data_IF_132017054721
#
_entry.id   IF_132017054721
#
_cell.length_a   1.000
_cell.length_b   1.000
_cell.length_c   1.000
_cell.angle_alpha   90.00
_cell.angle_beta   90.00
_cell.angle_gamma   90.00
#
_symmetry.space_group_name_H-M   'P 1'
#
loop_
_entity.id
_entity.type
_entity.pdbx_description
1 polymer ?
#
# COMPACT_ATOMS: atom_id res chain seq x y z
N UNK A 1 -5.07 12.88 6.84
CA UNK A 1 -4.26 12.03 7.66
C UNK A 1 -3.18 12.57 8.07
N UNK A 2 -2.41 12.29 8.97
CA UNK A 2 -1.06 12.64 10.23
C UNK A 2 -0.13 12.68 9.16
N UNK A 3 0.21 11.79 8.53
CA UNK A 3 1.01 11.58 7.19
C UNK A 3 1.33 12.83 6.40
N UNK A 4 0.25 13.40 6.01
CA UNK A 4 0.29 14.89 5.21
C UNK A 4 1.14 15.93 5.72
N UNK A 5 1.53 15.96 7.40
CA UNK A 5 1.78 16.69 8.20
C UNK A 5 3.79 16.34 8.46
N UNK A 6 3.93 15.35 7.53
CA UNK A 6 5.39 14.68 7.97
C UNK A 6 6.15 15.40 6.27
N UNK A 7 6.62 16.34 5.98
CA UNK A 7 7.44 17.25 5.45
C UNK A 7 8.49 16.41 4.89
N UNK A 8 8.26 15.97 3.73
CA UNK A 8 9.54 15.09 2.66
C UNK A 8 9.91 13.45 2.73
N UNK A 9 9.97 13.13 4.29
CA UNK A 9 10.65 12.37 4.68
C UNK A 9 10.47 10.90 4.54
N UNK A 10 9.13 10.68 4.20
CA UNK A 10 8.67 9.19 3.87
C UNK A 10 8.19 9.20 2.50
N UNK A 11 9.25 7.97 2.27
CA UNK A 11 9.06 7.60 0.40
C UNK A 11 8.21 6.84 -0.10
N UNK A 12 7.97 5.80 1.09
CA UNK A 12 7.00 4.36 0.99
C UNK A 12 5.51 4.62 2.74
N UNK A 13 5.35 4.08 1.98
CA UNK A 13 3.56 3.89 2.67
C UNK A 13 3.53 2.24 2.46
N UNK A 14 3.17 1.68 3.54
CA UNK A 14 2.92 0.50 3.85
C UNK A 14 1.66 0.25 4.57
N UNK A 15 0.18 0.09 3.92
CA UNK A 15 -0.91 -0.14 4.58
C UNK A 15 -2.03 -1.79 4.04
N UNK A 16 -2.56 -2.32 4.85
CA UNK A 16 -3.61 -3.32 5.09
C UNK A 16 -4.46 -2.64 3.82
N UNK A 17 -5.03 -3.85 2.82
CA UNK A 17 -5.78 -3.05 1.90
C UNK A 17 -7.45 -3.14 3.02
N UNK A 18 -7.83 -4.19 3.72
CA UNK A 18 -8.60 -3.90 4.42
C UNK A 18 -8.67 -3.82 5.86
N UNK A 19 -8.92 -2.65 6.53
CA UNK A 19 -9.29 -1.89 7.89
C UNK A 19 -10.33 -1.83 8.12
N UNK A 20 -10.80 -2.03 9.47
CA UNK A 20 -12.11 -0.96 10.16
C UNK A 20 -11.40 0.13 10.06
N UNK A 21 -12.95 0.63 9.59
CA UNK A 21 -13.04 2.04 9.00
C UNK A 21 -12.99 2.70 7.81
N UNK A 22 -11.68 3.38 7.02
CA UNK A 22 -11.42 3.73 5.97
C UNK A 22 -10.54 2.68 5.77
N UNK A 23 -10.77 2.18 4.80
CA UNK A 23 -10.00 0.91 3.59
C UNK A 23 -8.79 1.61 3.55
N UNK A 24 -7.30 0.51 3.40
CA UNK A 24 -6.07 1.31 2.56
C UNK A 24 -6.21 1.68 1.86
N UNK A 25 -6.84 1.29 0.67
CA UNK A 25 -7.27 1.62 -0.47
C UNK A 25 -7.91 3.34 -0.75
N UNK A 26 -8.84 3.98 0.20
CA UNK A 26 -9.20 5.05 0.38
C UNK A 26 -7.95 6.03 0.25
N UNK A 27 -7.49 5.44 1.80
CA UNK A 27 -6.47 6.40 2.05
C UNK A 27 -4.88 6.02 0.79
N UNK A 28 -5.30 5.37 0.18
CA UNK A 28 -4.09 5.08 -1.17
C UNK A 28 -4.15 5.73 -2.13
N UNK A 29 -5.22 6.01 -1.93
CA UNK A 29 -6.23 7.26 -3.75
C UNK A 29 -6.01 8.97 -2.89
N UNK A 30 -6.09 8.95 -1.67
CA UNK A 30 -5.93 10.34 -1.10
C UNK A 30 -4.71 10.43 -1.00
N UNK A 31 -3.37 9.60 -0.72
CA UNK A 31 -2.24 9.83 -0.96
C UNK A 31 -2.02 9.98 -2.15
N UNK A 32 -1.99 8.88 -2.95
CA UNK A 32 -1.38 9.12 -4.44
C UNK A 32 -1.96 10.79 -5.46
N UNK A 33 -3.04 11.35 -4.72
CA UNK A 33 -3.32 12.72 -5.12
C UNK A 33 -2.47 13.67 -4.83
N UNK A 34 -2.25 13.13 -2.99
CA UNK A 34 -1.83 14.48 -2.26
C UNK A 34 -0.05 14.32 -2.25
N UNK A 35 0.68 13.09 -2.90
CA UNK A 35 2.07 13.04 -2.67
C UNK A 35 2.14 11.94 -3.80
N UNK A 36 2.44 12.21 -5.37
CA UNK A 36 2.04 11.38 -6.39
C UNK A 36 3.46 10.70 -6.32
N UNK A 37 4.45 11.17 -5.56
CA UNK A 37 5.88 10.50 -6.24
C UNK A 37 6.22 9.28 -4.71
N UNK A 38 5.10 9.53 -3.89
CA UNK A 38 4.71 7.97 -2.56
C UNK A 38 4.52 6.99 -3.32
N UNK A 39 5.91 6.00 -2.90
CA UNK A 39 5.35 4.67 -3.49
C UNK A 39 4.59 3.78 -1.96
N UNK A 40 3.52 3.09 -2.92
CA UNK A 40 2.59 2.32 -1.67
C UNK A 40 2.61 0.89 -2.03
N UNK A 41 2.91 0.33 -0.85
CA UNK A 41 2.70 -0.74 -0.79
C UNK A 41 1.66 -1.65 0.04
N UNK A 42 0.85 -2.60 -0.64
CA UNK A 42 -0.23 -2.96 0.10
C UNK A 42 0.16 -4.40 1.08
N UNK A 43 -0.31 -4.57 2.71
CA UNK A 43 0.03 -5.88 2.76
C UNK A 43 -1.25 -6.49 2.84
N UNK A 44 -1.54 -8.16 2.89
CA UNK A 44 -3.06 -8.22 2.91
C UNK A 44 -2.74 -9.97 3.21
N UNK A 45 -3.24 -10.34 3.84
CA UNK A 45 -3.41 -11.68 4.01
C UNK A 45 -4.79 -12.55 3.35
N UNK A 46 -5.43 -11.50 2.35
CA UNK A 46 -6.63 -12.27 1.71
C UNK A 46 -6.16 -12.83 0.13
N UNK A 47 -7.01 -13.59 -0.58
CA UNK A 47 -6.76 -14.45 -1.52
C UNK A 47 -6.56 -13.12 -2.69
N UNK A 48 -6.07 -13.57 -4.04
CA UNK A 48 -5.88 -12.70 -5.13
C UNK A 48 -7.13 -12.04 -5.28
N UNK A 49 -7.95 -12.92 -5.60
CA UNK A 49 -9.10 -12.46 -6.21
C UNK A 49 -9.82 -11.23 -5.12
N UNK A 50 -9.85 -11.12 -4.13
CA UNK A 50 -10.57 -10.71 -3.01
C UNK A 50 -9.86 -9.62 -2.89
N UNK A 51 -8.43 -9.60 -3.32
CA UNK A 51 -7.52 -8.19 -3.53
C UNK A 51 -7.93 -7.13 -5.15
N UNK A 52 -7.92 -8.04 -5.86
CA UNK A 52 -8.53 -7.39 -7.12
C UNK A 52 -9.95 -6.92 -7.17
N UNK A 53 -10.62 -7.58 -6.71
CA UNK A 53 -12.08 -6.35 -6.08
C UNK A 53 -11.57 -5.47 -5.61
N UNK A 54 -11.31 -5.40 -4.93
CA UNK A 54 -11.12 -4.34 -3.66
C UNK A 54 -9.98 -3.02 -4.55
N UNK A 55 -8.83 -3.54 -4.84
CA UNK A 55 -7.57 -2.74 -5.55
C UNK A 55 -8.25 -2.18 -6.86
N UNK A 56 -9.35 -3.04 -7.66
CA UNK A 56 -9.43 -2.71 -9.27
C UNK A 56 -8.35 -3.20 -9.61
N UNK A 57 -8.36 -3.18 -10.97
CA UNK A 57 -7.00 -3.68 -12.27
C UNK A 57 -6.45 -2.48 -12.54
N UNK A 58 -7.16 -1.11 -12.57
CA UNK A 58 -6.76 0.33 -13.19
C UNK A 58 -5.28 0.62 -12.84
N UNK A 59 -4.91 0.25 -11.95
CA UNK A 59 -3.47 0.35 -11.23
C UNK A 59 -2.77 -0.45 -11.42
N UNK A 60 -1.15 -0.91 -11.71
CA UNK A 60 -0.26 -1.78 -10.84
C UNK A 60 -0.11 -1.72 -9.30
N UNK A 61 -1.14 -2.12 -8.58
CA UNK A 61 -0.81 -2.73 -6.98
C UNK A 61 0.30 -3.40 -6.96
N UNK A 62 1.29 -2.42 -5.55
CA UNK A 62 1.87 -3.93 -5.27
C UNK A 62 1.84 -4.21 -4.15
N UNK A 63 2.00 -5.55 -4.05
CA UNK A 63 1.15 -6.30 -3.12
C UNK A 63 2.12 -7.01 -2.08
N UNK A 64 1.89 -7.20 -0.58
CA UNK A 64 3.30 -7.84 0.29
C UNK A 64 2.14 -8.91 1.13
N UNK A 65 2.52 -10.53 0.41
CA UNK A 65 1.03 -11.50 1.45
C UNK A 65 1.67 -11.96 2.84
N UNK A 66 0.70 -12.24 3.61
CA UNK A 66 0.61 -12.38 4.70
C UNK A 66 0.47 -13.70 4.97
N UNK A 67 1.30 -14.19 5.62
CA UNK A 67 2.03 -14.21 6.77
C UNK A 67 3.24 -13.87 5.89
N UNK A 68 4.50 -12.87 6.18
CA UNK A 68 5.73 -12.40 5.65
C UNK A 68 6.77 -12.81 6.16
N UNK A 69 7.95 -12.74 5.60
CA UNK A 69 9.26 -12.72 6.89
C UNK A 69 9.79 -11.14 5.96
N UNK A 70 10.89 -11.17 6.42
CA UNK A 70 11.90 -9.79 7.30
C UNK A 70 12.56 -9.72 5.41
N UNK A 71 12.90 -10.87 4.89
CA UNK A 71 13.36 -11.40 3.62
C UNK A 71 12.47 -10.77 2.48
N UNK A 72 11.01 -10.92 2.87
CA UNK A 72 9.72 -10.94 1.72
C UNK A 72 9.67 -9.56 1.76
N UNK A 73 9.84 -8.61 2.98
CA UNK A 73 9.65 -7.49 3.16
C UNK A 73 10.76 -6.48 2.31
N UNK A 74 11.92 -6.98 2.74
CA UNK A 74 12.78 -6.40 1.84
C UNK A 74 13.05 -5.96 0.87
N UNK A 75 12.48 -7.58 -0.31
CA UNK A 75 12.69 -7.98 -1.79
C UNK A 75 11.12 -6.62 -2.13
N UNK A 76 10.16 -6.97 -1.51
CA UNK A 76 9.02 -6.11 -1.71
C UNK A 76 9.37 -4.69 -1.84
N UNK A 77 9.97 -4.43 -0.86
CA UNK A 77 10.82 -2.55 -1.12
C UNK A 77 11.44 -1.64 -1.77
N UNK A 78 12.68 -2.94 -2.20
CA UNK A 78 13.42 -3.17 -3.04
C UNK A 78 13.07 -2.71 -4.48
N UNK A 79 11.88 -3.44 -4.68
CA UNK A 79 11.15 -3.60 -6.24
C UNK A 79 10.04 -2.20 -5.85
N UNK A 80 10.51 -1.27 -5.21
CA UNK A 80 9.53 -0.20 -5.64
C UNK A 80 10.46 0.95 -6.06
N UNK A 81 12.07 0.67 -6.22
CA UNK A 81 13.03 1.52 -6.45
C UNK A 81 13.63 0.87 -7.56
#
# INVERSE_FOLDING_TARGET
AQLAEHGDAIGVMITDVVMPGESGRALADEMATARPDLKILFASGYTDDEIERVLGTDRPVRLLRKPFTRAELRAALASLY
#
